data_IF_700428596928
#
_entry.id   IF_700428596928
#
_cell.length_a   1.000
_cell.length_b   1.000
_cell.length_c   1.000
_cell.angle_alpha   90.00
_cell.angle_beta   90.00
_cell.angle_gamma   90.00
#
_symmetry.space_group_name_H-M   'P 1'
#
loop_
_entity.id
_entity.type
_entity.pdbx_description
1 polymer ?
#
# COMPACT_ATOMS: atom_id res chain seq x y z
N UNK A 1 -8.89 -33.89 -15.68
CA UNK A 1 -8.75 -32.73 -15.73
C UNK A 1 -8.41 -32.46 -14.46
N UNK A 2 -8.24 -33.05 -13.29
CA UNK A 2 -7.85 -32.50 -11.94
C UNK A 2 -6.17 -32.28 -12.22
N UNK A 3 -5.45 -32.61 -12.26
CA UNK A 3 -3.87 -32.46 -12.71
C UNK A 3 -3.28 -31.04 -13.31
N UNK A 4 -4.45 -29.96 -13.87
CA UNK A 4 -3.82 -28.94 -14.59
C UNK A 4 -4.04 -27.79 -13.14
N UNK A 5 -5.80 -27.64 -12.48
CA UNK A 5 -6.14 -26.79 -11.56
C UNK A 5 -4.78 -26.91 -10.18
N UNK A 6 -3.46 -27.72 -10.19
CA UNK A 6 -2.56 -27.64 -8.71
C UNK A 6 -1.48 -26.59 -9.78
N UNK A 7 -1.66 -26.33 -10.47
CA UNK A 7 -0.20 -25.79 -11.40
C UNK A 7 -0.19 -24.12 -11.50
N UNK A 8 -1.37 -23.74 -11.46
CA UNK A 8 -2.11 -22.51 -11.22
C UNK A 8 -2.57 -21.44 -9.54
N UNK A 9 -2.47 -22.49 -8.74
CA UNK A 9 -2.66 -22.23 -7.37
C UNK A 9 -2.41 -20.86 -6.99
N UNK A 10 -3.61 -19.90 -6.65
CA UNK A 10 -3.46 -18.34 -6.73
C UNK A 10 -2.56 -18.84 -5.11
N UNK A 11 -1.44 -18.98 -4.79
CA UNK A 11 -0.23 -18.57 -3.70
C UNK A 11 -0.29 -17.21 -3.39
N UNK A 12 -0.78 -17.16 -1.95
CA UNK A 12 -0.44 -15.34 -1.54
C UNK A 12 0.80 -14.53 -2.14
N UNK A 13 2.21 -16.08 -1.97
CA UNK A 13 2.91 -15.45 -2.70
C UNK A 13 2.99 -14.81 -4.03
N UNK A 14 2.59 -15.73 -4.94
CA UNK A 14 2.28 -15.04 -6.56
C UNK A 14 1.73 -13.59 -6.43
N UNK A 15 0.57 -13.95 -5.44
CA UNK A 15 -0.22 -12.33 -5.64
C UNK A 15 0.53 -11.18 -5.13
N UNK A 16 1.32 -11.75 -4.55
CA UNK A 16 2.00 -10.63 -3.71
C UNK A 16 3.41 -9.83 -4.51
N UNK A 17 3.91 -11.08 -5.41
CA UNK A 17 4.96 -10.49 -6.70
C UNK A 17 4.85 -10.09 -7.47
N UNK A 18 3.39 -10.12 -8.04
CA UNK A 18 2.73 -9.56 -9.10
C UNK A 18 2.55 -8.06 -8.35
N UNK A 19 2.02 -7.47 -7.50
CA UNK A 19 1.49 -6.65 -7.08
C UNK A 19 2.53 -5.85 -6.51
N UNK A 20 3.74 -6.31 -5.89
CA UNK A 20 5.31 -5.30 -5.87
C UNK A 20 5.80 -5.38 -7.24
N UNK A 21 5.75 -6.13 -8.79
CA UNK A 21 6.58 -5.57 -9.31
C UNK A 21 5.45 -4.61 -9.79
N UNK A 22 4.20 -4.30 -10.11
CA UNK A 22 3.17 -3.24 -10.22
C UNK A 22 3.88 -2.17 -9.76
N UNK A 23 3.54 -2.27 -8.34
CA UNK A 23 3.59 -1.15 -7.49
C UNK A 23 5.18 -0.10 -7.54
N UNK A 24 6.08 -1.21 -7.38
CA UNK A 24 7.62 -0.97 -7.62
C UNK A 24 7.43 0.53 -8.56
N UNK A 25 6.82 0.89 -9.46
CA UNK A 25 7.26 1.39 -10.50
C UNK A 25 6.71 2.91 -9.88
N UNK A 26 5.37 2.72 -9.89
CA UNK A 26 5.19 4.23 -9.25
C UNK A 26 5.73 4.45 -8.22
N UNK A 27 5.96 3.91 -7.31
CA UNK A 27 6.73 4.34 -6.16
C UNK A 27 8.48 4.32 -6.26
N UNK A 28 8.84 4.35 -7.46
CA UNK A 28 10.58 4.56 -7.96
C UNK A 28 10.06 6.55 -8.33
N UNK A 29 8.74 6.45 -9.56
CA UNK A 29 8.51 7.80 -10.05
C UNK A 29 8.34 9.13 -8.99
N UNK A 30 7.51 8.38 -7.71
CA UNK A 30 7.23 9.24 -6.83
C UNK A 30 8.54 9.42 -6.03
N UNK A 31 9.45 8.98 -5.85
CA UNK A 31 10.64 9.07 -5.13
C UNK A 31 11.40 9.86 -5.46
N UNK A 32 11.76 9.63 -6.97
CA UNK A 32 12.21 10.54 -7.61
C UNK A 32 12.19 11.58 -7.43
N UNK A 33 10.47 12.02 -8.19
CA UNK A 33 9.95 13.34 -7.77
C UNK A 33 10.13 14.52 -6.19
N UNK A 34 10.15 13.71 -5.23
CA UNK A 34 10.17 14.20 -4.07
C UNK A 34 11.96 14.39 -3.85
N UNK A 35 12.82 13.22 -4.34
CA UNK A 35 14.01 13.85 -4.42
C UNK A 35 14.67 15.22 -5.34
N UNK A 36 14.21 15.35 -6.41
CA UNK A 36 14.39 16.10 -7.28
C UNK A 36 13.84 17.88 -6.46
N UNK A 37 12.59 17.75 -6.17
CA UNK A 37 12.19 18.91 -5.38
C UNK A 37 12.84 18.89 -3.85
N UNK A 38 13.47 18.44 -3.06
CA UNK A 38 14.56 18.70 -2.18
C UNK A 38 15.82 18.36 -2.37
N UNK A 39 16.26 18.12 -3.72
CA UNK A 39 17.97 18.64 -4.41
C UNK A 39 17.62 20.49 -4.56
N UNK A 40 16.39 20.92 -4.77
CA UNK A 40 16.66 22.43 -4.82
C UNK A 40 16.35 23.50 -3.69
N UNK A 41 16.47 22.35 -2.68
CA UNK A 41 16.51 23.11 -1.24
C UNK A 41 17.55 23.61 -0.59
N UNK A 42 17.51 24.95 -0.27
CA UNK A 42 18.99 25.62 0.38
C UNK A 42 19.54 24.70 1.54
N UNK A 43 19.16 23.77 2.23
CA UNK A 43 19.99 22.77 2.74
C UNK A 43 20.87 21.54 2.20
N UNK A 44 20.69 21.55 1.03
CA UNK A 44 21.53 20.57 0.30
C UNK A 44 21.94 21.12 -0.89
N UNK A 45 21.96 22.61 -1.08
CA UNK A 45 22.85 24.01 -2.04
C UNK A 45 23.59 24.09 -1.02
N UNK A 46 23.44 24.17 0.60
CA UNK A 46 24.53 24.79 1.01
C UNK A 46 25.42 23.84 1.51
N UNK A 47 24.98 21.92 1.39
CA UNK A 47 25.72 21.49 1.66
C UNK A 47 27.01 21.09 0.79
N UNK A 48 26.44 21.27 -0.68
CA UNK A 48 27.10 21.51 -1.95
C UNK A 48 28.23 22.28 -1.83
N UNK A 49 27.62 23.43 -1.44
CA UNK A 49 28.42 24.56 -0.97
C UNK A 49 29.85 24.36 -0.60
N UNK A 50 29.86 23.49 0.63
CA UNK A 50 30.40 23.54 1.29
C UNK A 50 31.35 21.54 1.40
N UNK A 51 30.99 21.41 0.45
CA UNK A 51 31.87 20.44 -0.26
C UNK A 51 31.88 18.98 -0.14
N UNK A 52 30.57 19.04 0.32
CA UNK A 52 30.01 17.39 1.13
C UNK A 52 29.78 16.65 -0.19
N UNK A 53 29.71 15.27 -0.29
CA UNK A 53 30.61 14.43 -1.17
C UNK A 53 28.03 13.72 -1.52
N UNK A 54 28.45 13.43 -2.50
CA UNK A 54 26.43 13.30 -2.85
C UNK A 54 26.25 12.82 -1.98
N UNK A 55 26.86 11.25 -1.53
CA UNK A 55 26.42 10.17 -1.02
C UNK A 55 26.65 10.46 0.11
N UNK A 56 26.76 11.17 1.10
CA UNK A 56 26.90 11.84 2.18
C UNK A 56 25.53 12.49 2.27
N UNK A 57 25.17 13.66 1.14
CA UNK A 57 24.49 14.45 1.18
C UNK A 57 22.73 13.64 1.09
N UNK A 58 23.03 12.53 0.05
CA UNK A 58 21.68 11.11 0.13
C UNK A 58 21.72 11.17 1.33
N UNK A 59 22.58 10.20 1.89
CA UNK A 59 22.63 9.31 3.59
C UNK A 59 22.35 10.14 4.78
N UNK A 60 22.51 11.21 4.89
CA UNK A 60 22.55 12.17 5.90
C UNK A 60 21.65 13.17 6.31
N UNK A 61 20.64 13.87 4.85
CA UNK A 61 19.69 14.92 4.74
C UNK A 61 18.60 14.21 3.31
N UNK A 62 18.98 13.76 2.57
CA UNK A 62 18.02 13.39 1.84
C UNK A 62 17.13 12.37 2.47
N UNK A 63 17.66 11.11 2.82
CA UNK A 63 16.77 10.02 3.08
C UNK A 63 15.79 10.29 4.53
N UNK A 64 16.72 10.77 5.84
CA UNK A 64 16.13 11.61 7.26
C UNK A 64 14.49 11.91 6.34
N UNK A 65 14.70 13.20 5.57
CA UNK A 65 13.50 14.29 5.30
C UNK A 65 12.41 13.37 4.58
N UNK A 66 12.41 12.47 3.45
CA UNK A 66 11.88 11.38 2.97
C UNK A 66 11.49 10.56 3.71
N UNK A 67 11.81 9.96 4.39
CA UNK A 67 11.04 9.06 5.42
C UNK A 67 9.58 9.04 6.09
N UNK A 68 9.80 10.43 6.54
CA UNK A 68 8.33 10.71 6.97
C UNK A 68 7.62 10.52 6.01
N UNK A 69 7.28 11.18 4.77
CA UNK A 69 6.86 11.50 3.83
C UNK A 69 6.11 9.98 3.61
N UNK A 70 7.48 9.23 3.06
CA UNK A 70 7.20 7.74 2.50
C UNK A 70 6.69 6.80 3.38
N UNK A 71 6.49 7.06 4.72
CA UNK A 71 5.85 6.32 5.97
C UNK A 71 4.60 6.45 5.46
N UNK A 72 4.02 8.03 5.95
CA UNK A 72 2.96 8.45 5.42
C UNK A 72 2.13 7.79 3.94
N UNK A 73 3.06 7.82 2.88
CA UNK A 73 2.49 7.73 1.80
C UNK A 73 2.08 6.11 1.59
N UNK A 74 2.94 5.15 2.29
CA UNK A 74 2.54 3.79 2.20
C UNK A 74 1.63 3.54 3.06
N UNK A 75 1.66 4.21 4.55
CA UNK A 75 0.26 3.79 5.39
C UNK A 75 -1.25 3.91 4.49
N UNK A 76 -0.99 5.31 3.92
CA UNK A 76 -2.49 5.67 3.30
C UNK A 76 -2.31 4.94 1.80
N UNK A 77 -1.54 4.02 1.61
CA UNK A 77 -1.88 3.38 0.24
C UNK A 77 -2.27 1.86 0.76
N UNK A 78 -1.96 1.31 2.20
CA UNK A 78 -2.97 0.30 2.73
C UNK A 78 -4.20 -0.24 2.45
N UNK A 79 -4.91 0.98 2.71
CA UNK A 79 -6.52 0.82 1.84
C UNK A 79 -6.83 -0.18 0.60
N UNK A 80 -6.24 0.68 -0.68
CA UNK A 80 -6.06 0.51 -1.62
C UNK A 80 -5.46 -0.80 -2.22
N UNK A 81 -4.67 -1.95 -1.01
CA UNK A 81 -3.97 -2.85 -1.38
C UNK A 81 -4.97 -4.00 -0.55
N UNK A 82 -5.43 -3.42 0.30
CA UNK A 82 -6.44 -4.44 1.12
C UNK A 82 -7.65 -4.42 0.06
N UNK A 83 -8.12 -3.37 -0.70
CA UNK A 83 -9.43 -3.44 -1.86
C UNK A 83 -8.65 -4.30 -2.53
N UNK A 84 -7.49 -4.20 -3.68
CA UNK A 84 -7.35 -4.82 -4.98
C UNK A 84 -6.71 -6.37 -4.34
N UNK A 85 -6.42 -6.67 -3.09
CA UNK A 85 -6.08 -8.05 -3.03
C UNK A 85 -8.05 -8.86 -2.60
N UNK A 86 -9.08 -7.94 -1.86
CA UNK A 86 -10.24 -8.60 -2.41
C UNK A 86 -11.26 -8.35 -3.22
N UNK A 87 -11.07 -7.73 -3.99
CA UNK A 87 -11.31 -7.22 -5.59
C UNK A 87 -10.57 -8.58 -6.30
N UNK A 88 -9.99 -8.87 -6.71
CA UNK A 88 -8.87 -10.13 -7.02
C UNK A 88 -9.36 -11.37 -6.70
N UNK A 89 -9.68 -12.14 -5.28
CA UNK A 89 -9.63 -12.53 -4.85
C UNK A 89 -11.71 -13.11 -5.05
N UNK A 90 -12.23 -11.70 -5.33
CA UNK A 90 -13.96 -11.84 -5.41
C UNK A 90 -13.88 -12.53 -7.04
N UNK A 91 -13.37 -11.78 -7.70
CA UNK A 91 -13.17 -12.39 -9.28
C UNK A 91 -12.94 -14.05 -9.01
N UNK A 92 -11.72 -14.37 -8.36
CA UNK A 92 -11.15 -16.10 -8.49
C UNK A 92 -9.50 -15.62 -9.14
N UNK A 93 -9.02 -14.19 -8.76
CA UNK A 93 -7.71 -14.59 -9.58
C UNK A 93 -6.43 -14.33 -8.39
N UNK A 94 -7.29 -14.36 -7.15
CA UNK A 94 -6.85 -13.98 -5.69
C UNK A 94 -6.53 -15.31 -5.06
N UNK A 95 -6.29 -14.96 -3.51
CA UNK A 95 -5.97 -16.36 -2.91
C UNK A 95 -6.71 -17.37 -2.78
N UNK A 96 -6.83 -18.50 -3.07
CA UNK A 96 -7.38 -19.58 -3.06
C UNK A 96 -7.40 -20.68 -1.92
N UNK A 97 -9.01 -21.18 -1.79
CA UNK A 97 -8.86 -21.89 -0.74
C UNK A 97 -7.45 -23.26 0.00
N UNK A 98 -7.24 -23.29 0.53
CA UNK A 98 -7.79 -22.90 2.01
C UNK A 98 -7.17 -21.98 2.84
N UNK A 99 -6.98 -20.60 2.18
CA UNK A 99 -6.07 -19.83 2.97
C UNK A 99 -7.58 -18.82 2.68
N UNK A 100 -7.92 -18.29 4.09
CA UNK A 100 -9.19 -17.44 4.39
C UNK A 100 -8.73 -15.82 3.50
N UNK A 101 -9.68 -15.08 2.65
CA UNK A 101 -9.21 -13.71 2.65
C UNK A 101 -10.45 -12.99 2.63
N UNK A 102 -10.85 -11.84 2.97
CA UNK A 102 -11.78 -10.63 2.42
C UNK A 102 -13.29 -11.39 1.22
N UNK A 103 -12.36 -11.56 0.38
CA UNK A 103 -12.40 -11.48 -1.02
C UNK A 103 -13.38 -12.83 -1.04
N UNK A 104 -12.87 -13.90 -0.77
CA UNK A 104 -13.53 -14.72 -1.04
C UNK A 104 -14.59 -14.93 0.44
N UNK A 105 -14.60 -14.16 1.04
CA UNK A 105 -15.68 -14.46 2.03
C UNK A 105 -17.00 -13.61 1.59
N UNK A 106 -16.72 -12.72 1.00
CA UNK A 106 -17.67 -11.80 0.14
C UNK A 106 -18.10 -12.80 -1.00
N UNK A 107 -17.24 -13.79 -1.89
CA UNK A 107 -17.22 -14.16 -3.22
C UNK A 107 -18.90 -15.54 -2.75
N UNK A 108 -18.38 -16.08 -1.06
CA UNK A 108 -18.92 -17.33 -1.04
C UNK A 108 -20.34 -16.70 -0.45
N UNK A 109 -20.28 -15.50 0.17
CA UNK A 109 -21.44 -15.00 0.45
C UNK A 109 -22.59 -14.32 -0.44
N UNK A 110 -21.64 -13.86 -1.11
CA UNK A 110 -22.37 -13.62 -2.96
C UNK A 110 -23.63 -14.60 -3.31
N UNK A 111 -23.27 -15.92 -2.97
CA UNK A 111 -23.84 -16.73 -3.50
C UNK A 111 -24.80 -17.08 -2.99
N UNK A 112 -25.27 -16.58 -1.83
CA UNK A 112 -25.88 -17.40 -0.75
C UNK A 112 -26.72 -15.72 -0.11
N UNK A 113 -26.38 -14.56 -0.87
CA UNK A 113 -27.02 -13.68 -1.02
C UNK A 113 -28.73 -13.49 -0.54
N UNK A 114 -29.26 -14.11 -1.59
CA UNK A 114 -30.99 -14.24 -1.34
C UNK A 114 -31.15 -14.77 -0.54
N UNK A 115 -30.97 -15.90 0.31
CA UNK A 115 -31.02 -16.60 1.57
C UNK A 115 -30.83 -15.92 2.75
N UNK A 116 -29.16 -15.21 2.59
CA UNK A 116 -28.58 -14.82 3.84
C UNK A 116 -27.75 -14.04 3.69
N UNK A 117 -28.47 -12.72 3.45
CA UNK A 117 -27.90 -11.52 2.79
C UNK A 117 -26.77 -10.87 4.39
N UNK A 118 -27.27 -11.62 5.92
CA UNK A 118 -26.09 -11.15 6.46
C UNK A 118 -24.46 -11.45 6.37
N UNK A 119 -24.94 -12.64 6.01
CA UNK A 119 -23.11 -12.84 5.94
C UNK A 119 -22.44 -12.20 4.43
N UNK A 120 -23.18 -11.72 3.55
CA UNK A 120 -22.30 -10.36 2.90
C UNK A 120 -21.68 -9.30 3.67
N UNK A 121 -22.93 -9.13 4.11
CA UNK A 121 -23.22 -7.43 4.75
C UNK A 121 -21.94 -7.59 6.14
N UNK A 122 -21.66 -8.10 7.07
CA UNK A 122 -20.41 -8.75 7.76
C UNK A 122 -19.73 -8.53 7.37
N UNK A 123 -18.85 -8.84 6.45
CA UNK A 123 -17.33 -9.10 5.43
C UNK A 123 -17.42 -7.43 5.42
N UNK A 124 -18.63 -7.23 4.21
CA UNK A 124 -18.31 -6.13 3.41
C UNK A 124 -18.04 -4.88 4.71
N UNK A 125 -18.37 -4.82 5.78
CA UNK A 125 -18.66 -3.91 6.86
C UNK A 125 -17.43 -3.56 7.71
N UNK A 126 -16.62 -5.23 7.92
CA UNK A 126 -15.30 -5.52 8.52
C UNK A 126 -14.21 -5.02 7.67
N UNK A 127 -14.40 -4.91 5.94
CA UNK A 127 -13.21 -4.50 5.12
C UNK A 127 -13.62 -2.79 4.96
N UNK A 128 -14.77 -1.94 4.84
CA UNK A 128 -14.98 -0.96 5.12
C UNK A 128 -14.35 0.09 5.95
N UNK A 129 -14.41 -0.83 7.51
CA UNK A 129 -13.94 -0.34 8.58
C UNK A 129 -12.94 -0.32 8.87
N UNK A 130 -11.88 -1.15 8.70
CA UNK A 130 -10.61 -1.34 8.54
C UNK A 130 -10.07 -0.48 7.22
N UNK A 131 -10.67 -0.29 6.00
CA UNK A 131 -10.13 0.51 5.45
C UNK A 131 -10.10 2.30 6.13
N UNK A 132 -11.25 2.50 6.17
CA UNK A 132 -11.73 3.89 6.77
C UNK A 132 -10.51 3.98 8.37
N UNK A 133 -10.32 3.05 9.06
CA UNK A 133 -8.83 3.20 10.36
C UNK A 133 -8.24 3.87 9.51
N UNK A 134 -7.30 2.48 8.58
CA UNK A 134 -6.40 2.98 8.23
C UNK A 134 -6.25 4.24 7.26
N UNK A 135 -7.25 5.02 7.20
CA UNK A 135 -7.23 6.49 6.21
C UNK A 135 -7.22 7.47 7.42
N UNK A 136 -8.15 7.10 8.64
CA UNK A 136 -7.51 8.15 9.54
C UNK A 136 -6.27 8.05 10.23
N UNK A 137 -5.94 6.90 10.63
CA UNK A 137 -4.04 6.43 10.81
C UNK A 137 -3.42 7.66 10.01
N UNK A 138 -3.40 7.10 8.93
CA UNK A 138 -2.72 7.93 7.67
C UNK A 138 -2.86 9.51 7.66
N UNK A 139 -4.10 10.01 7.85
CA UNK A 139 -4.15 11.60 7.99
C UNK A 139 -3.73 11.97 8.89
N UNK A 140 -3.80 10.88 10.34
CA UNK A 140 -2.79 11.58 11.71
C UNK A 140 -1.78 11.45 11.52
N UNK A 141 -0.87 10.78 10.81
CA UNK A 141 0.24 10.31 10.98
C UNK A 141 1.17 11.59 9.59
N UNK A 142 0.09 11.96 9.05
CA UNK A 142 0.60 13.38 8.01
C UNK A 142 0.62 14.22 8.83
N UNK A 143 -0.72 14.67 9.70
CA UNK A 143 -0.36 15.91 10.62
C UNK A 143 0.27 15.96 11.30
N UNK A 144 0.93 14.51 12.27
CA UNK A 144 1.52 14.72 12.77
C UNK A 144 3.33 15.02 12.47
N UNK A 145 3.83 14.24 11.26
CA UNK A 145 4.99 14.48 10.68
C UNK A 145 4.91 15.91 9.45
N UNK A 146 3.69 16.40 9.59
CA UNK A 146 4.28 18.02 8.88
C UNK A 146 4.96 18.79 9.26
N UNK A 147 5.81 19.10 9.45
CA UNK A 147 6.78 20.45 10.18
C UNK A 147 5.94 21.54 10.05
N UNK A 148 4.89 22.30 8.86
CA UNK A 148 4.72 23.39 8.63
C UNK A 148 3.18 23.75 9.81
N UNK A 149 2.84 22.33 10.38
CA UNK A 149 2.00 22.47 11.35
C UNK A 149 2.46 22.95 12.75
N UNK A 150 3.83 23.09 13.03
CA UNK A 150 4.41 23.33 14.40
C UNK A 150 5.02 24.65 14.24
N UNK A 151 4.82 25.36 13.17
CA UNK A 151 5.19 27.08 13.38
C UNK A 151 3.38 27.64 13.32
#
# INVERSE_FOLDING_TARGET
EMCIRDRGSGNIATLVIAMSITGWMGAARSTRGLVLQLKTREFVVASETLGASSGWIIARRLIPNTLGIRVVSITMSLPSVIFYEAFLSYIGLGVTPPQPSWGQLIKAAGETFRYYPYQFIIPCLCVSITMLCFNLIGDGLRDALDPKLRA
#
